data_IF_527398016922
#
_entry.id   IF_527398016922
#
_cell.length_a   1.000
_cell.length_b   1.000
_cell.length_c   1.000
_cell.angle_alpha   90.00
_cell.angle_beta   90.00
_cell.angle_gamma   90.00
#
_symmetry.space_group_name_H-M   'P 1'
#
loop_
_entity.id
_entity.type
_entity.pdbx_description
1 polymer ?
#
# COMPACT_ATOMS: atom_id res chain seq x y z
N UNK A 1 7.92 46.54 8.26
CA UNK A 1 7.11 45.63 7.64
C UNK A 1 7.42 43.76 8.06
N UNK A 2 6.39 43.60 8.67
CA UNK A 2 6.82 42.13 9.01
C UNK A 2 6.89 41.19 7.97
N UNK A 3 7.72 40.21 7.90
CA UNK A 3 7.74 39.07 6.73
C UNK A 3 6.95 38.34 6.80
N UNK A 4 5.72 38.23 6.03
CA UNK A 4 4.97 37.11 6.48
C UNK A 4 6.31 35.69 5.66
N UNK A 5 6.37 35.22 7.01
CA UNK A 5 6.40 34.20 6.48
C UNK A 5 5.64 32.99 6.25
N UNK A 6 5.50 32.22 5.15
CA UNK A 6 4.57 31.38 4.82
C UNK A 6 4.42 30.14 6.04
N UNK A 7 3.11 30.31 6.42
CA UNK A 7 2.46 29.27 7.44
C UNK A 7 2.71 27.55 6.29
N UNK A 8 3.68 26.92 6.94
CA UNK A 8 4.23 25.56 6.22
C UNK A 8 2.60 25.17 5.88
N UNK A 9 2.07 24.87 4.70
CA UNK A 9 1.02 24.11 3.98
C UNK A 9 0.85 22.73 5.26
N UNK A 10 -0.65 22.25 5.86
CA UNK A 10 -1.04 21.82 6.60
C UNK A 10 -0.80 20.42 5.45
N UNK A 11 -0.05 19.32 5.78
CA UNK A 11 0.10 18.33 6.31
C UNK A 11 -0.51 16.42 6.56
N UNK A 12 -0.98 16.36 5.38
CA UNK A 12 -2.54 14.89 6.00
C UNK A 12 -1.77 14.36 5.43
N UNK A 13 -2.62 13.25 5.92
CA UNK A 13 -2.63 11.70 5.65
C UNK A 13 -3.60 11.38 4.70
N UNK A 14 -2.94 10.76 3.25
CA UNK A 14 -3.50 10.12 2.46
C UNK A 14 -3.88 8.74 2.40
N UNK A 15 -5.32 7.98 2.74
CA UNK A 15 -5.22 6.60 2.56
C UNK A 15 -6.08 6.07 1.60
N UNK A 16 -4.93 4.86 0.64
CA UNK A 16 -5.84 4.24 -0.37
C UNK A 16 -5.98 3.40 -0.20
N UNK A 17 -7.23 2.48 -0.30
CA UNK A 17 -7.58 0.98 -0.42
C UNK A 17 -7.76 0.56 -1.85
N UNK A 18 -7.94 -0.77 -2.01
CA UNK A 18 -8.66 -1.42 -2.94
C UNK A 18 -8.40 -2.38 -3.06
N UNK A 19 -8.24 -3.27 -4.22
CA UNK A 19 -8.47 -4.95 -4.55
C UNK A 19 -7.00 -4.57 -4.99
N UNK A 20 -6.37 -5.84 -5.97
CA UNK A 20 -4.85 -6.40 -6.04
C UNK A 20 -5.21 -5.49 -8.12
N UNK A 21 -4.00 -5.04 -7.94
CA UNK A 21 -4.25 -4.57 -9.73
C UNK A 21 -4.87 -3.70 -9.99
N UNK A 22 -5.70 -2.90 -9.18
CA UNK A 22 -6.14 -1.75 -9.04
C UNK A 22 -5.50 -0.50 -9.38
N UNK A 23 -4.24 -0.50 -9.90
CA UNK A 23 -3.22 0.44 -9.88
C UNK A 23 -3.12 1.47 -8.68
N UNK A 24 -3.70 0.83 -7.56
CA UNK A 24 -3.07 1.74 -6.33
C UNK A 24 -2.42 2.26 -6.22
N UNK A 25 -1.12 1.24 -5.95
CA UNK A 25 0.66 1.66 -6.14
C UNK A 25 1.12 2.60 -6.59
N UNK A 26 0.80 2.51 -7.90
CA UNK A 26 1.37 3.31 -8.85
C UNK A 26 0.79 4.88 -9.05
N UNK A 27 -0.74 5.08 -8.38
CA UNK A 27 -1.72 6.21 -8.11
C UNK A 27 -1.02 6.86 -7.38
N UNK A 28 -0.71 6.03 -5.86
CA UNK A 28 -0.47 6.71 -4.75
C UNK A 28 0.61 7.10 -4.74
N UNK A 29 1.77 6.68 -5.43
CA UNK A 29 3.28 7.28 -5.38
C UNK A 29 3.00 8.16 -6.37
N UNK A 30 2.76 8.20 -7.05
CA UNK A 30 2.46 9.78 -8.28
C UNK A 30 2.08 10.64 -7.45
N UNK A 31 0.98 10.31 -6.90
CA UNK A 31 0.55 11.57 -5.91
C UNK A 31 1.39 12.03 -4.76
N UNK A 32 1.78 11.04 -3.87
CA UNK A 32 3.11 11.24 -2.91
C UNK A 32 3.98 12.23 -3.70
N UNK A 33 4.60 12.03 -4.85
CA UNK A 33 5.48 12.76 -5.19
C UNK A 33 5.17 14.08 -5.75
N UNK A 34 3.89 14.35 -6.19
CA UNK A 34 3.49 15.71 -6.61
C UNK A 34 3.17 16.50 -5.37
N UNK A 35 2.21 16.02 -4.24
CA UNK A 35 2.35 16.54 -2.97
C UNK A 35 3.08 17.21 -2.26
N UNK A 36 5.15 15.96 -2.91
CA UNK A 36 6.14 16.00 -1.78
C UNK A 36 5.98 15.45 -0.59
N UNK A 37 4.77 14.24 -0.74
CA UNK A 37 4.73 13.43 0.58
C UNK A 37 5.85 11.81 0.75
N UNK A 38 5.42 11.69 1.62
CA UNK A 38 5.72 10.19 1.78
C UNK A 38 5.35 9.09 1.17
N UNK A 39 5.66 8.42 0.42
CA UNK A 39 4.84 7.51 -0.08
C UNK A 39 5.04 6.13 0.56
N UNK A 40 3.79 5.18 1.11
CA UNK A 40 4.32 3.63 2.21
C UNK A 40 3.09 2.70 1.39
N UNK A 41 3.92 1.64 0.58
CA UNK A 41 3.49 0.33 0.51
C UNK A 41 3.57 -0.40 1.70
N UNK A 42 2.19 -0.48 2.40
CA UNK A 42 1.94 -1.30 3.63
C UNK A 42 2.14 -2.72 3.58
N UNK A 43 1.95 -3.32 2.02
CA UNK A 43 2.11 -4.57 1.75
C UNK A 43 3.47 -4.74 1.85
N UNK A 44 4.50 -4.02 1.04
CA UNK A 44 6.08 -3.97 1.11
C UNK A 44 6.48 -4.41 2.72
N UNK A 45 5.79 -3.78 3.91
CA UNK A 45 6.09 -4.38 4.97
C UNK A 45 6.19 -5.82 5.27
N UNK A 46 4.55 -6.21 5.37
CA UNK A 46 4.36 -7.46 5.21
C UNK A 46 5.67 -8.47 4.55
N UNK A 47 6.28 -7.95 3.44
CA UNK A 47 6.90 -9.04 2.44
C UNK A 47 8.36 -8.66 3.25
N UNK A 48 8.94 -7.52 3.70
CA UNK A 48 10.00 -7.46 4.34
C UNK A 48 9.74 -8.42 5.76
N UNK A 49 9.11 -9.04 6.42
CA UNK A 49 8.79 -9.46 7.59
C UNK A 49 9.31 -11.19 7.23
N UNK A 50 8.20 -10.99 6.00
CA UNK A 50 8.49 -12.35 4.88
C UNK A 50 9.66 -12.79 4.92
N UNK A 51 10.20 -12.03 4.24
CA UNK A 51 11.72 -11.99 3.90
C UNK A 51 12.52 -12.24 5.14
N UNK A 52 12.47 -11.97 6.05
CA UNK A 52 13.56 -11.62 7.60
C UNK A 52 13.07 -13.41 8.15
N UNK A 53 11.73 -13.39 8.07
CA UNK A 53 11.61 -14.41 8.58
C UNK A 53 12.31 -15.99 7.79
N UNK A 54 12.23 -16.30 6.23
CA UNK A 54 13.07 -16.98 5.56
C UNK A 54 14.57 -17.00 5.70
N UNK A 55 15.00 -15.50 5.51
CA UNK A 55 16.00 -15.58 5.97
C UNK A 55 16.70 -16.28 7.48
N UNK A 56 15.92 -15.84 8.81
CA UNK A 56 16.08 -16.48 9.82
C UNK A 56 15.74 -17.96 9.79
N UNK A 57 15.24 -18.63 8.81
CA UNK A 57 15.45 -19.80 8.87
C UNK A 57 13.88 -20.19 9.84
N UNK A 58 13.07 -18.86 9.81
CA UNK A 58 11.68 -19.09 10.66
C UNK A 58 10.62 -19.66 9.64
N UNK A 59 9.71 -20.93 9.79
CA UNK A 59 8.80 -21.07 9.07
C UNK A 59 7.51 -19.80 8.61
N UNK A 60 7.24 -18.91 8.01
CA UNK A 60 6.32 -18.81 7.77
C UNK A 60 4.77 -18.51 8.43
N UNK A 61 4.61 -20.23 8.51
CA UNK A 61 3.44 -20.43 9.35
C UNK A 61 3.93 -20.39 10.93
N UNK A 62 4.80 -20.41 11.60
CA UNK A 62 4.73 -20.05 12.57
C UNK A 62 4.63 -18.97 13.16
N UNK A 63 3.21 -18.24 13.85
CA UNK A 63 2.79 -17.18 14.15
C UNK A 63 4.03 -16.79 15.81
N UNK A 64 4.30 -17.43 16.19
CA UNK A 64 4.81 -16.84 16.93
C UNK A 64 6.04 -16.41 16.90
N UNK A 65 6.99 -16.97 16.51
CA UNK A 65 8.25 -16.65 15.86
C UNK A 65 8.50 -15.36 14.82
N UNK A 66 7.64 -15.68 14.15
CA UNK A 66 7.20 -14.60 12.97
C UNK A 66 7.04 -13.21 13.99
N UNK A 67 6.10 -12.84 14.83
CA UNK A 67 5.52 -12.16 15.25
C UNK A 67 6.75 -11.70 16.40
N UNK A 68 6.89 -12.56 16.99
CA UNK A 68 8.48 -12.02 17.65
C UNK A 68 9.43 -11.21 16.87
N UNK A 69 10.19 -11.69 15.52
CA UNK A 69 10.41 -11.22 14.73
C UNK A 69 10.26 -9.69 13.84
N UNK A 70 8.84 -9.92 13.63
CA UNK A 70 8.44 -8.46 13.17
C UNK A 70 8.57 -7.54 14.23
N UNK A 71 8.70 -7.45 15.62
CA UNK A 71 8.76 -7.06 16.79
C UNK A 71 10.12 -6.21 16.43
N UNK A 72 10.79 -6.66 16.25
CA UNK A 72 12.20 -6.45 16.64
C UNK A 72 12.99 -5.77 15.11
N UNK A 73 12.45 -5.75 13.96
CA UNK A 73 12.73 -5.35 12.95
C UNK A 73 12.74 -3.67 13.18
N UNK A 74 13.40 -3.08 12.08
CA UNK A 74 13.55 -2.05 12.18
C UNK A 74 12.94 -1.78 10.36
N UNK A 75 11.65 -1.23 10.25
CA UNK A 75 11.35 -0.68 8.86
C UNK A 75 11.23 0.56 8.73
N UNK A 76 12.02 1.06 7.80
CA UNK A 76 12.04 2.11 7.17
C UNK A 76 12.03 2.59 5.78
N UNK A 77 11.77 3.79 5.77
CA UNK A 77 11.18 3.90 3.66
C UNK A 77 11.84 5.46 3.17
N UNK A 78 12.43 5.10 2.24
CA UNK A 78 13.20 6.09 1.74
C UNK A 78 12.59 6.82 0.73
N UNK A 79 12.81 8.33 0.52
CA UNK A 79 12.50 9.05 -0.47
C UNK A 79 13.55 9.30 -1.42
N UNK A 80 12.84 8.21 -3.23
CA UNK A 80 13.84 8.05 -4.06
C UNK A 80 12.94 9.03 -5.05
N UNK A 81 13.15 9.34 -5.80
CA UNK A 81 12.34 9.84 -7.34
C UNK A 81 11.60 9.39 -7.73
N UNK A 82 12.42 7.82 -8.42
CA UNK A 82 11.79 6.85 -9.49
C UNK A 82 10.45 5.32 -8.36
N UNK A 83 11.32 5.23 -7.08
CA UNK A 83 10.63 3.85 -6.65
C UNK A 83 11.15 3.99 -5.06
N UNK A 84 9.69 4.27 -4.39
CA UNK A 84 10.29 3.98 -3.15
C UNK A 84 10.99 2.71 -2.36
N UNK A 85 11.99 3.20 -1.81
CA UNK A 85 12.81 2.34 -0.71
C UNK A 85 12.04 2.05 0.52
N UNK A 86 12.85 0.90 0.69
CA UNK A 86 11.99 0.16 1.96
C UNK A 86 13.46 -0.50 2.30
N UNK A 87 13.61 -0.34 3.50
CA UNK A 87 14.86 -0.50 4.08
C UNK A 87 14.43 -1.36 5.80
N UNK A 88 15.50 -2.76 6.04
CA UNK A 88 15.02 -3.42 6.86
C UNK A 88 16.61 -3.46 7.43
N UNK A 89 16.77 -3.15 8.96
CA UNK A 89 17.65 -2.82 9.70
C UNK A 89 18.44 -2.04 9.04
N UNK A 90 18.49 -1.10 8.39
CA UNK A 90 19.56 -0.19 7.33
C UNK A 90 19.56 -0.65 5.80
N UNK A 91 18.93 -2.00 5.73
CA UNK A 91 19.60 -2.58 4.31
C UNK A 91 18.45 -2.53 3.60
N UNK A 92 18.85 -2.02 2.36
CA UNK A 92 17.70 -2.05 1.24
C UNK A 92 17.22 -3.22 0.82
N UNK A 93 15.93 -3.29 0.65
CA UNK A 93 15.65 -4.59 0.39
C UNK A 93 14.21 -4.77 -0.70
N UNK A 94 14.26 -3.60 -1.10
CA UNK A 94 13.45 -2.88 -1.86
C UNK A 94 12.84 -4.40 -3.37
N UNK A 95 14.26 -4.44 -3.71
CA UNK A 95 14.07 -5.35 -4.87
C UNK A 95 13.70 -7.18 -4.25
N UNK A 96 14.30 -7.39 -3.10
CA UNK A 96 14.13 -8.52 -2.59
C UNK A 96 13.01 -8.90 -2.05
N UNK A 97 12.27 -7.70 -1.62
CA UNK A 97 10.82 -8.16 -1.31
C UNK A 97 9.89 -8.41 -2.57
N UNK A 98 10.16 -8.08 -3.44
CA UNK A 98 9.17 -8.54 -4.87
C UNK A 98 9.90 -9.73 -5.09
N UNK A 99 10.92 -10.75 -5.18
CA UNK A 99 10.77 -11.94 -5.39
C UNK A 99 9.72 -13.17 -5.62
N UNK A 100 9.50 -14.25 -6.38
CA UNK A 100 8.40 -14.85 -6.52
C UNK A 100 8.42 -15.84 -5.39
N UNK A 101 9.51 -16.35 -4.04
CA UNK A 101 9.92 -16.91 -2.98
C UNK A 101 8.93 -15.90 -1.86
N UNK A 102 8.93 -14.40 -1.95
CA UNK A 102 8.15 -14.01 -0.91
C UNK A 102 6.98 -13.69 -1.17
N UNK A 103 6.77 -13.90 -2.31
CA UNK A 103 4.83 -13.56 -2.96
C UNK A 103 4.31 -15.07 -2.12
N UNK A 104 4.93 -16.04 -2.72
CA UNK A 104 4.94 -16.93 -2.41
C UNK A 104 4.08 -17.70 -0.87
N UNK A 105 5.03 -17.06 0.04
CA UNK A 105 5.08 -17.14 1.43
C UNK A 105 4.42 -15.96 2.10
N UNK A 106 3.82 -14.91 1.63
CA UNK A 106 3.58 -13.86 2.41
C UNK A 106 1.90 -14.02 3.39
N UNK A 107 1.31 -15.01 2.58
CA UNK A 107 -0.14 -15.21 2.93
C UNK A 107 -0.09 -15.48 4.65
N UNK A 108 0.40 -16.76 4.88
CA UNK A 108 0.59 -16.81 6.74
C UNK A 108 1.14 -15.62 7.40
N UNK A 109 1.95 -14.52 7.05
CA UNK A 109 2.45 -13.95 7.51
C UNK A 109 1.48 -12.42 7.88
N UNK A 110 0.69 -12.23 6.29
CA UNK A 110 -0.49 -11.15 6.15
C UNK A 110 -1.31 -11.86 7.19
N UNK A 111 -1.48 -12.77 7.57
CA UNK A 111 -3.18 -13.36 8.38
C UNK A 111 -2.57 -13.58 9.39
N UNK A 112 -1.43 -13.50 10.27
CA UNK A 112 -1.35 -13.52 11.81
C UNK A 112 -1.59 -12.41 12.08
N UNK A 113 -2.27 -12.54 13.46
CA UNK A 113 -2.85 -11.27 13.94
C UNK A 113 -2.17 -10.63 14.35
N UNK A 114 -1.15 -11.06 15.47
CA UNK A 114 0.10 -10.26 16.08
C UNK A 114 1.23 -9.84 15.51
N UNK A 115 1.25 -10.26 14.15
CA UNK A 115 2.15 -9.44 13.09
C UNK A 115 1.61 -8.47 12.56
N UNK A 116 0.40 -8.36 12.10
CA UNK A 116 -1.21 -7.46 11.89
C UNK A 116 -0.51 -6.16 13.29
N UNK A 117 -0.84 -6.40 14.02
CA UNK A 117 -1.14 -5.59 15.19
C UNK A 117 0.37 -4.55 15.55
N UNK A 118 1.01 -5.81 15.27
CA UNK A 118 2.69 -4.87 15.55
C UNK A 118 3.06 -3.99 14.05
N UNK A 119 2.53 -4.01 12.85
CA UNK A 119 3.21 -3.99 11.88
C UNK A 119 1.89 -2.40 11.40
N UNK A 120 0.71 -2.43 12.06
CA UNK A 120 -0.35 -1.50 12.14
C UNK A 120 0.14 -0.40 12.92
N UNK A 121 0.76 -0.67 13.93
CA UNK A 121 1.55 0.48 15.24
C UNK A 121 2.98 0.85 14.59
N UNK A 122 3.82 0.12 13.82
CA UNK A 122 4.74 1.05 13.29
C UNK A 122 3.96 1.64 11.58
N UNK A 123 2.86 1.41 10.85
CA UNK A 123 2.44 2.01 10.09
C UNK A 123 2.02 3.53 10.76
N UNK A 124 0.86 3.44 11.49
CA UNK A 124 0.29 4.69 12.31
C UNK A 124 1.77 5.51 12.66
N UNK A 125 2.99 4.78 12.99
CA UNK A 125 3.85 5.60 13.71
C UNK A 125 4.45 6.53 12.43
N UNK A 126 4.83 6.15 11.13
CA UNK A 126 5.03 6.42 10.27
C UNK A 126 4.66 7.19 9.90
N UNK A 127 3.05 7.81 9.98
CA UNK A 127 1.83 8.41 9.02
C UNK A 127 1.74 9.77 10.14
N UNK A 128 2.67 9.63 11.53
CA UNK A 128 1.72 10.40 12.87
C UNK A 128 1.60 11.85 12.47
N UNK A 129 3.00 12.10 11.71
CA UNK A 129 2.95 14.26 11.29
C UNK A 129 2.18 14.59 10.58
N UNK A 130 1.84 13.16 9.23
CA UNK A 130 1.36 13.62 8.40
C UNK A 130 1.70 13.49 6.98
N UNK A 131 1.76 14.15 5.97
CA UNK A 131 2.40 14.21 4.98
C UNK A 131 2.83 13.12 3.83
N UNK A 132 1.92 11.71 4.56
CA UNK A 132 2.22 10.36 3.90
C UNK A 132 0.74 10.04 2.66
N UNK A 133 1.13 9.43 1.93
CA UNK A 133 0.45 8.82 0.88
C UNK A 133 0.23 7.19 1.60
N UNK A 134 -0.69 6.50 1.85
CA UNK A 134 -0.71 4.67 2.46
C UNK A 134 -1.28 4.28 1.72
N UNK A 135 -1.26 2.70 0.38
CA UNK A 135 -2.22 2.11 -0.17
C UNK A 135 -1.93 0.80 0.70
N UNK A 136 -3.03 0.24 0.48
CA UNK A 136 -3.27 -1.13 1.21
C UNK A 136 -4.51 -1.60 0.83
N UNK A 137 -4.87 -2.15 2.21
CA UNK A 137 -6.66 -3.35 2.41
C UNK A 137 -7.25 -3.07 2.91
N UNK A 138 -6.46 -2.57 4.11
CA UNK A 138 -7.53 -1.87 5.46
C UNK A 138 -6.75 -0.16 5.85
N UNK A 139 -6.01 0.17 5.09
CA UNK A 139 -5.41 1.36 5.49
C UNK A 139 -6.25 2.60 5.69
N UNK A 140 -7.81 2.77 5.54
CA UNK A 140 -9.11 3.73 5.50
C UNK A 140 -9.43 2.93 6.74
N UNK A 141 -9.46 1.79 7.26
CA UNK A 141 -10.41 1.10 8.41
C UNK A 141 -9.99 1.36 9.64
N UNK A 142 -8.55 0.61 9.51
CA UNK A 142 -7.78 -0.02 10.45
C UNK A 142 -6.81 1.09 10.66
N UNK A 143 -5.29 1.36 9.68
CA UNK A 143 -4.17 1.69 10.06
C UNK A 143 -4.85 3.60 10.55
N UNK A 144 -5.43 4.07 9.67
CA UNK A 144 -5.68 5.70 9.56
C UNK A 144 -7.62 6.20 9.45
N UNK A 145 -8.19 5.33 10.59
CA UNK A 145 -9.41 5.54 10.34
C UNK A 145 -9.88 7.15 10.88
N UNK A 146 -8.87 7.89 10.79
CA UNK A 146 -8.66 9.80 11.19
C UNK A 146 -7.95 10.25 9.77
N UNK A 147 -7.62 9.43 8.94
CA UNK A 147 -7.12 10.04 7.72
C UNK A 147 -8.26 11.21 7.32
N UNK A 148 -7.41 12.13 6.70
CA UNK A 148 -8.12 13.23 6.01
C UNK A 148 -8.74 13.40 4.47
N UNK A 149 -7.84 12.34 4.02
CA UNK A 149 -8.72 11.90 2.84
C UNK A 149 -8.52 10.31 2.96
N UNK A 150 -9.76 9.44 2.38
CA UNK A 150 -9.56 8.23 2.41
C UNK A 150 -10.17 8.09 1.12
N UNK A 151 -9.66 7.28 0.11
CA UNK A 151 -9.96 6.71 -1.47
C UNK A 151 -9.91 5.40 -1.31
N UNK A 152 -11.40 4.79 -1.73
CA UNK A 152 -11.28 3.33 -2.19
C UNK A 152 -11.06 3.16 -3.93
N UNK A 153 -10.08 2.51 -4.08
CA UNK A 153 -9.64 2.92 -5.44
C UNK A 153 -10.41 1.23 -5.60
N UNK A 154 -11.42 1.03 -7.21
CA UNK A 154 -11.91 -0.43 -7.32
C UNK A 154 -11.52 -0.06 -9.28
N UNK A 155 -11.68 -1.23 -9.86
CA UNK A 155 -11.88 -1.63 -11.16
C UNK A 155 -12.12 -2.82 -11.36
N UNK A 156 -13.08 -3.12 -12.45
CA UNK A 156 -13.54 -4.97 -12.94
C UNK A 156 -12.29 -5.49 -12.62
N UNK A 157 -12.71 -6.59 -12.71
CA UNK A 157 -11.66 -7.76 -12.76
C UNK A 157 -11.05 -8.45 -13.66
N UNK A 158 -11.84 -8.41 -15.06
CA UNK A 158 -11.19 -8.25 -16.36
C UNK A 158 -10.15 -7.14 -16.36
N UNK A 159 -10.86 -5.87 -16.32
CA UNK A 159 -9.63 -4.65 -16.35
C UNK A 159 -8.25 -4.85 -15.99
N UNK A 160 -8.38 -5.17 -14.43
CA UNK A 160 -7.36 -5.85 -13.52
C UNK A 160 -6.52 -7.03 -14.38
N UNK A 161 -7.23 -7.66 -14.85
CA UNK A 161 -6.54 -9.26 -15.71
C UNK A 161 -5.76 -8.40 -16.66
N UNK A 162 -6.39 -7.70 -17.66
CA UNK A 162 -5.69 -7.17 -18.71
C UNK A 162 -4.52 -6.13 -18.62
N UNK A 163 -4.86 -5.27 -17.32
CA UNK A 163 -3.47 -4.70 -17.27
C UNK A 163 -2.03 -5.41 -16.74
N UNK A 164 -2.76 -6.49 -15.60
CA UNK A 164 -1.80 -7.53 -15.35
C UNK A 164 -1.19 -8.12 -16.39
N UNK A 165 -1.41 -8.89 -17.32
CA UNK A 165 -0.75 -9.33 -18.51
C UNK A 165 -0.43 -8.17 -19.26
N UNK A 166 -0.51 -6.99 -19.41
CA UNK A 166 0.55 -6.00 -20.40
C UNK A 166 1.46 -5.65 -19.31
N UNK A 167 1.21 -5.58 -17.81
CA UNK A 167 2.46 -5.38 -17.45
C UNK A 167 3.82 -6.99 -17.17
N UNK A 168 3.14 -7.66 -17.57
CA UNK A 168 4.02 -9.19 -17.75
C UNK A 168 4.28 -8.98 -18.74
N UNK A 169 4.17 -8.71 -20.07
CA UNK A 169 3.75 -8.77 -21.20
C UNK A 169 5.07 -7.57 -21.39
N UNK A 170 5.26 -6.74 -20.81
CA UNK A 170 6.62 -5.39 -20.66
C UNK A 170 7.55 -6.16 -19.82
N UNK A 171 8.00 -7.34 -19.09
CA UNK A 171 8.51 -7.94 -18.98
C UNK A 171 9.04 -9.64 -19.51
N UNK A 172 8.32 -9.32 -20.71
CA UNK A 172 9.02 -10.85 -22.01
C UNK A 172 8.25 -11.79 -20.80
N UNK A 173 7.54 -11.75 -20.03
CA UNK A 173 6.71 -13.41 -19.80
C UNK A 173 5.30 -13.19 -20.02
N UNK A 174 5.41 -14.33 -20.99
CA UNK A 174 3.53 -15.09 -20.70
C UNK A 174 3.17 -15.47 -19.66
N UNK A 175 1.71 -14.97 -20.39
CA UNK A 175 0.40 -14.94 -19.08
C UNK A 175 -0.40 -15.05 -20.07
N UNK A 176 -1.55 -16.09 -19.42
CA UNK A 176 -2.58 -16.55 -19.47
C UNK A 176 -3.42 -15.53 -19.11
N UNK A 177 -4.63 -15.21 -20.43
CA UNK A 177 -5.38 -14.22 -19.57
C UNK A 177 -6.76 -14.25 -18.44
N UNK A 178 -6.82 -15.65 -18.90
CA UNK A 178 -8.06 -16.66 -17.91
C UNK A 178 -7.00 -16.92 -16.76
N UNK A 179 -5.96 -17.33 -16.80
CA UNK A 179 -5.40 -17.71 -15.74
C UNK A 179 -5.06 -16.73 -14.86
N UNK A 180 -4.66 -15.63 -15.52
CA UNK A 180 -4.67 -13.97 -14.55
C UNK A 180 -5.61 -13.64 -13.74
N UNK A 181 -6.47 -14.04 -14.66
CA UNK A 181 -8.34 -13.40 -13.93
C UNK A 181 -8.77 -14.44 -12.96
N UNK A 182 -8.67 -15.76 -13.25
CA UNK A 182 -9.33 -16.49 -12.09
C UNK A 182 -8.20 -16.51 -10.50
N UNK A 183 -6.27 -16.06 -11.09
CA UNK A 183 -6.04 -15.81 -9.64
C UNK A 183 -5.89 -14.44 -9.06
N UNK A 184 -6.80 -13.16 -10.01
CA UNK A 184 -7.14 -11.99 -9.17
C UNK A 184 -8.48 -12.33 -8.61
N UNK A 185 -9.52 -13.26 -8.93
CA UNK A 185 -10.84 -13.10 -8.00
C UNK A 185 -10.46 -14.24 -6.59
N UNK A 186 -9.31 -15.10 -7.16
CA UNK A 186 -9.28 -15.29 -5.77
C UNK A 186 -8.60 -14.79 -4.75
N UNK A 187 -7.44 -13.90 -5.18
CA UNK A 187 -7.13 -12.98 -4.53
C UNK A 187 -8.30 -12.11 -3.35
N UNK A 188 -8.73 -11.40 -4.71
CA UNK A 188 -9.93 -10.58 -4.14
C UNK A 188 -10.68 -11.35 -3.10
N UNK A 189 -11.48 -12.64 -3.00
CA UNK A 189 -12.12 -13.27 -2.52
C UNK A 189 -11.33 -13.58 -0.88
N UNK A 190 -10.05 -13.64 -1.15
CA UNK A 190 -9.19 -13.98 0.17
C UNK A 190 -8.99 -12.02 0.88
N UNK A 191 -8.72 -11.63 0.47
CA UNK A 191 -8.46 -10.14 0.76
C UNK A 191 -9.71 -9.48 1.00
N UNK A 192 -11.39 -10.16 0.76
CA UNK A 192 -12.47 -10.01 1.56
C UNK A 192 -12.94 -10.39 2.08
N UNK A 193 -12.59 -11.86 2.77
CA UNK A 193 -13.32 -12.42 3.63
C UNK A 193 -11.91 -13.01 4.40
N UNK A 194 -10.99 -12.52 4.48
CA UNK A 194 -9.80 -12.61 5.72
C UNK A 194 -10.48 -11.78 6.72
N UNK A 195 -10.41 -12.57 7.97
CA UNK A 195 -10.44 -12.70 9.47
C UNK A 195 -10.49 -10.91 9.92
N UNK A 196 -8.74 -10.97 9.66
CA UNK A 196 -8.28 -9.62 10.26
C UNK A 196 -7.84 -8.96 8.96
N UNK A 197 -7.69 -7.92 9.09
CA UNK A 197 -8.28 -6.56 8.07
C UNK A 197 -8.84 -6.88 6.87
N UNK A 198 -9.80 -7.43 6.51
CA UNK A 198 -10.61 -7.82 5.56
C UNK A 198 -10.69 -6.15 4.89
N UNK A 199 -10.14 -6.36 3.55
CA UNK A 199 -10.94 -5.11 2.46
C UNK A 199 -12.35 -4.92 2.75
N UNK A 200 -12.25 -3.58 3.07
CA UNK A 200 -13.45 -2.61 3.50
C UNK A 200 -13.33 -1.36 3.03
N UNK A 201 -14.21 -1.18 2.51
CA UNK A 201 -14.45 0.14 1.97
C UNK A 201 -14.42 1.08 3.30
N UNK A 202 -14.15 2.32 3.81
CA UNK A 202 -14.56 2.74 5.31
C UNK A 202 -15.76 3.64 5.16
N UNK A 203 -16.66 4.08 5.47
CA UNK A 203 -18.08 4.55 4.99
C UNK A 203 -17.81 6.23 4.79
N UNK A 204 -16.98 6.56 4.96
CA UNK A 204 -16.43 8.40 4.61
C UNK A 204 -15.44 8.20 3.35
N UNK A 205 -15.25 7.00 2.71
CA UNK A 205 -13.64 6.93 1.70
C UNK A 205 -14.77 7.45 0.35
N UNK A 206 -14.08 8.16 -0.65
CA UNK A 206 -14.68 8.16 -1.46
C UNK A 206 -13.93 7.19 -2.44
N UNK A 207 -14.93 6.75 -3.24
CA UNK A 207 -14.62 5.54 -4.32
C UNK A 207 -14.90 5.87 -5.91
N UNK A 208 -13.48 5.28 -6.30
CA UNK A 208 -12.93 6.15 -7.11
C UNK A 208 -12.79 4.58 -8.25
N UNK A 209 -13.54 4.81 -9.03
CA UNK A 209 -13.91 3.65 -10.31
C UNK A 209 -12.85 3.91 -11.15
N UNK A 210 -11.62 3.33 -11.32
CA UNK A 210 -10.78 3.33 -12.41
C UNK A 210 -10.65 2.20 -14.09
N UNK A 211 -11.93 1.80 -13.88
CA UNK A 211 -12.10 0.78 -15.06
C UNK A 211 -11.40 1.63 -16.17
N UNK A 212 -12.25 2.84 -16.35
CA UNK A 212 -12.15 3.49 -17.57
C UNK A 212 -10.86 4.44 -17.39
N UNK A 213 -10.33 4.45 -16.02
CA UNK A 213 -9.33 6.13 -15.82
C UNK A 213 -7.97 5.49 -16.30
N UNK A 214 -7.32 6.63 -17.16
CA UNK A 214 -5.87 6.47 -17.25
C UNK A 214 -5.03 6.82 -16.07
N UNK A 215 -3.78 5.90 -15.78
CA UNK A 215 -3.04 6.79 -14.27
C UNK A 215 -2.93 8.01 -14.42
N UNK A 216 -2.59 8.88 -15.35
CA UNK A 216 -2.98 10.12 -15.20
C UNK A 216 -4.41 11.01 -14.45
N UNK A 217 -4.99 10.54 -15.31
CA UNK A 217 -6.31 10.82 -14.47
C UNK A 217 -6.85 10.30 -13.12
N UNK A 218 -6.42 9.12 -12.76
CA UNK A 218 -6.61 8.61 -11.54
C UNK A 218 -5.83 9.54 -10.58
N UNK A 219 -4.66 10.02 -10.80
CA UNK A 219 -3.63 10.80 -10.06
C UNK A 219 -4.05 12.12 -9.86
N UNK A 220 -4.65 13.13 -11.07
CA UNK A 220 -5.16 14.29 -11.38
C UNK A 220 -6.91 14.33 -10.40
N UNK A 221 -7.49 13.30 -10.06
CA UNK A 221 -8.59 13.17 -9.88
C UNK A 221 -8.23 12.90 -7.44
N UNK A 222 -7.34 12.37 -7.47
CA UNK A 222 -6.98 11.88 -6.14
C UNK A 222 -5.76 13.25 -5.79
N UNK A 223 -5.17 13.95 -6.52
CA UNK A 223 -4.75 15.02 -6.26
C UNK A 223 -5.50 16.66 -6.43
N UNK A 224 -6.28 16.49 -7.09
CA UNK A 224 -7.68 17.61 -6.61
C UNK A 224 -8.11 17.64 -5.36
N UNK A 225 -8.33 16.53 -5.02
CA UNK A 225 -9.08 15.89 -3.83
C UNK A 225 -8.28 16.11 -2.31
N UNK A 226 -7.04 15.68 -2.47
CA UNK A 226 -5.91 16.50 -1.80
C UNK A 226 -5.77 17.70 -1.44
N UNK A 227 -5.74 18.38 -2.87
CA UNK A 227 -5.20 19.85 -2.82
C UNK A 227 -6.49 20.63 -2.05
N UNK A 228 -8.19 20.60 -2.59
CA UNK A 228 -9.22 20.77 -1.83
C UNK A 228 -9.19 20.71 -0.28
N UNK A 229 -8.71 19.72 0.14
CA UNK A 229 -8.68 19.53 1.81
C UNK A 229 -7.10 20.33 1.78
N UNK A 230 -6.11 20.27 1.87
CA UNK A 230 -4.81 20.64 1.97
C UNK A 230 -4.90 22.42 2.19
N UNK A 231 -6.02 23.45 1.45
CA UNK A 231 -6.30 24.12 1.25
C UNK A 231 -7.65 25.03 1.84
N UNK A 232 -8.56 23.69 2.14
CA UNK A 232 -9.82 24.49 3.30
C UNK A 232 -9.25 25.23 4.63
N UNK A 233 -9.22 26.42 4.83
CA UNK A 233 -8.84 27.14 6.39
C UNK A 233 -10.05 26.43 6.65
N UNK A 234 -9.24 25.65 8.11
CA UNK A 234 -10.45 25.26 9.08
C UNK A 234 -11.39 26.73 10.02
#
# INVERSE_FOLDING_TARGET
MPIDIPMAAKKIKIAIDGPAASGKSTTARAVARRLDYLYIDSGAMYRAVTLAALEAGVPTTDETRVAELAGTLEITFGRNNEATEIYLDGTDVSAAIRAPRIVAHINPVAANSRVRQILVAKQQSLGKSGGVVMDGRDITTVVFPDAELKVYMQASAEERARRRVAELSVKDIAADFDEVLASIEQRDRADLTRTHGPLKQAPDAIVIDTTALTIAEQVEKIYRLARDIIERKD
#
